data_IF_868728501791
#
_entry.id   IF_868728501791
#
_cell.length_a   1.000
_cell.length_b   1.000
_cell.length_c   1.000
_cell.angle_alpha   90.00
_cell.angle_beta   90.00
_cell.angle_gamma   90.00
#
_symmetry.space_group_name_H-M   'P 1'
#
loop_
_entity.id
_entity.type
_entity.pdbx_description
1 polymer ?
#
# COMPACT_ATOMS: atom_id res chain seq x y z
N UNK A 1 -3.43 -21.24 -10.41
CA UNK A 1 -2.96 -20.62 -11.39
C UNK A 1 -2.80 -19.62 -10.68
N UNK A 2 -3.78 -18.46 -10.89
CA UNK A 2 -3.58 -16.94 -10.31
C UNK A 2 -4.10 -17.17 -8.88
N UNK A 3 -4.76 -18.05 -8.07
CA UNK A 3 -4.34 -17.94 -6.40
C UNK A 3 -3.13 -18.44 -6.01
N UNK A 4 -2.81 -19.07 -6.99
CA UNK A 4 -0.95 -19.76 -6.27
C UNK A 4 -0.12 -18.55 -6.25
N UNK A 5 -0.22 -18.18 -7.70
CA UNK A 5 0.70 -16.91 -7.61
C UNK A 5 0.52 -15.95 -6.37
N UNK A 6 -0.80 -15.55 -6.32
CA UNK A 6 -1.03 -14.63 -5.23
C UNK A 6 -0.28 -14.62 -3.69
N UNK A 7 -0.97 -16.28 -3.58
CA UNK A 7 -0.21 -16.90 -2.52
C UNK A 7 1.31 -17.00 -2.01
N UNK A 8 1.99 -17.31 -2.90
CA UNK A 8 3.14 -17.47 -3.16
C UNK A 8 4.25 -15.98 -3.00
N UNK A 9 2.97 -14.87 -4.01
CA UNK A 9 3.49 -13.26 -3.73
C UNK A 9 3.61 -12.87 -2.40
N UNK A 10 2.63 -13.52 -1.42
CA UNK A 10 2.35 -13.07 0.40
C UNK A 10 3.80 -13.77 0.53
N UNK A 11 3.69 -14.83 0.69
CA UNK A 11 4.37 -15.89 0.82
C UNK A 11 5.96 -15.18 1.15
N UNK A 12 6.11 -14.80 -0.24
CA UNK A 12 7.71 -14.14 -0.61
C UNK A 12 7.74 -12.61 0.18
N UNK A 13 6.74 -11.86 0.28
CA UNK A 13 6.75 -10.32 1.00
C UNK A 13 6.48 -10.33 2.16
N UNK A 14 5.72 -11.64 3.09
CA UNK A 14 6.04 -11.33 4.56
C UNK A 14 7.37 -11.85 5.14
N UNK A 15 8.20 -13.06 4.04
CA UNK A 15 9.43 -13.33 4.53
C UNK A 15 10.90 -12.14 4.17
N UNK A 16 10.21 -11.60 3.10
CA UNK A 16 11.16 -10.21 2.71
C UNK A 16 10.86 -9.38 3.62
N UNK A 17 9.77 -9.13 4.02
CA UNK A 17 9.90 -8.35 5.21
C UNK A 17 10.13 -8.35 6.78
N UNK A 18 10.35 -10.01 7.36
CA UNK A 18 10.85 -10.42 8.23
C UNK A 18 12.10 -10.27 7.82
N UNK A 19 12.89 -10.96 7.03
CA UNK A 19 14.48 -10.23 6.97
C UNK A 19 15.13 -9.03 7.20
N UNK A 20 14.11 -8.15 6.36
CA UNK A 20 14.30 -6.48 6.58
C UNK A 20 14.21 -6.38 7.99
N UNK A 21 13.17 -6.88 8.67
CA UNK A 21 12.91 -6.59 10.34
C UNK A 21 13.99 -6.85 11.25
N UNK A 22 14.56 -8.51 10.91
CA UNK A 22 15.94 -8.86 11.76
C UNK A 22 17.09 -8.32 11.57
N UNK A 23 17.26 -7.69 10.10
CA UNK A 23 18.53 -6.45 9.56
C UNK A 23 18.56 -6.01 11.00
N UNK A 24 17.23 -5.09 10.68
CA UNK A 24 17.52 -3.71 11.28
C UNK A 24 17.52 -3.43 13.11
N UNK A 25 16.57 -4.63 13.40
CA UNK A 25 16.86 -5.35 14.97
C UNK A 25 18.11 -5.34 15.09
N UNK A 26 18.64 -6.21 14.15
CA UNK A 26 20.23 -6.70 14.66
C UNK A 26 21.25 -5.34 14.60
N UNK A 27 20.89 -4.20 14.24
CA UNK A 27 21.54 -3.16 14.07
C UNK A 27 21.48 -2.20 15.74
N UNK A 28 19.92 -2.47 16.62
CA UNK A 28 19.67 -1.75 17.66
C UNK A 28 18.65 -0.77 17.42
N UNK A 29 18.13 -0.52 18.53
CA UNK A 29 17.29 0.55 18.66
C UNK A 29 17.85 1.72 18.14
N UNK A 30 18.87 2.42 18.53
CA UNK A 30 19.34 3.41 18.63
C UNK A 30 20.24 3.39 17.09
N UNK A 31 20.46 2.81 16.56
CA UNK A 31 21.31 2.67 15.22
C UNK A 31 19.62 2.73 14.17
N UNK A 32 18.52 1.79 14.16
CA UNK A 32 17.46 2.42 13.25
C UNK A 32 17.13 3.09 13.63
N UNK A 33 16.99 3.94 14.52
CA UNK A 33 16.23 5.32 14.82
C UNK A 33 17.07 6.57 14.43
N UNK A 34 18.14 6.24 13.94
CA UNK A 34 19.27 7.66 13.65
C UNK A 34 18.83 7.93 12.17
N UNK A 35 18.78 9.32 12.08
CA UNK A 35 19.05 10.32 10.75
C UNK A 35 19.88 9.65 9.64
N UNK A 36 19.35 9.08 8.39
CA UNK A 36 20.08 8.33 7.16
C UNK A 36 20.56 9.56 6.11
N UNK A 37 20.00 10.68 6.38
CA UNK A 37 20.24 12.15 5.30
C UNK A 37 19.28 12.11 4.04
N UNK A 38 19.04 13.63 3.76
CA UNK A 38 18.00 13.71 2.95
C UNK A 38 17.96 13.23 1.80
N UNK A 39 19.20 12.32 1.11
CA UNK A 39 18.51 11.79 0.08
C UNK A 39 17.73 10.43 0.26
N UNK A 40 17.53 9.75 1.45
CA UNK A 40 16.67 9.02 1.57
C UNK A 40 15.39 9.60 1.57
N UNK A 41 14.15 8.47 1.06
CA UNK A 41 12.74 9.07 1.45
C UNK A 41 12.35 9.10 2.34
N UNK A 42 12.97 7.96 3.38
CA UNK A 42 12.48 7.96 5.17
C UNK A 42 13.32 8.23 5.69
N UNK A 43 13.51 8.97 6.82
CA UNK A 43 14.33 9.88 8.17
C UNK A 43 15.66 9.04 8.25
N UNK A 44 14.92 7.53 9.21
CA UNK A 44 14.98 6.65 9.28
C UNK A 44 14.78 5.58 9.42
N UNK A 45 16.10 4.17 8.97
CA UNK A 45 15.85 3.24 9.52
C UNK A 45 14.27 2.09 9.86
N UNK A 46 13.64 2.87 11.10
CA UNK A 46 12.51 2.35 11.43
C UNK A 46 11.29 3.16 11.62
N UNK A 47 11.51 4.44 10.73
CA UNK A 47 10.65 5.31 9.52
C UNK A 47 10.77 4.29 8.71
N UNK A 48 11.29 4.12 7.90
CA UNK A 48 10.92 3.29 6.66
C UNK A 48 10.54 1.70 6.97
N UNK A 49 10.73 1.01 7.95
CA UNK A 49 10.00 -0.03 8.61
C UNK A 49 8.40 0.38 8.88
N UNK A 50 8.05 1.36 9.43
CA UNK A 50 6.99 1.60 10.40
C UNK A 50 6.09 2.31 8.57
N UNK A 51 6.84 2.79 7.96
CA UNK A 51 5.77 2.79 6.89
C UNK A 51 5.73 2.06 5.71
N UNK A 52 6.23 1.01 5.65
CA UNK A 52 6.07 -0.24 5.26
C UNK A 52 5.42 -1.04 5.54
N UNK A 53 4.89 -1.32 7.28
CA UNK A 53 3.83 -1.82 7.59
C UNK A 53 2.34 -0.77 7.90
N UNK A 54 2.96 0.66 7.89
CA UNK A 54 1.21 1.53 7.62
C UNK A 54 0.48 1.78 6.07
N UNK A 55 1.38 1.10 5.39
CA UNK A 55 1.35 0.95 3.64
C UNK A 55 -0.26 -0.73 3.55
N UNK A 56 0.99 -1.64 4.23
CA UNK A 56 0.66 -3.00 4.36
C UNK A 56 -0.90 -2.88 5.18
N UNK A 57 -1.13 -2.24 6.38
CA UNK A 57 -2.24 -2.15 6.70
C UNK A 57 -3.40 -1.15 6.14
N UNK A 58 -2.85 -0.08 5.45
CA UNK A 58 -3.60 0.83 4.11
C UNK A 58 -5.02 -0.22 3.79
N UNK A 59 -3.54 -1.14 3.18
CA UNK A 59 -4.48 -2.21 1.78
C UNK A 59 -5.26 -2.85 2.10
N UNK A 60 -4.72 -3.47 3.54
CA UNK A 60 -5.92 -4.66 4.04
C UNK A 60 -7.10 -4.15 4.30
N UNK A 61 -7.16 -2.78 5.03
CA UNK A 61 -8.65 -2.10 5.41
C UNK A 61 -9.41 -1.92 4.12
N UNK A 62 -8.38 -1.11 3.01
CA UNK A 62 -9.17 -1.16 1.54
C UNK A 62 -9.39 -2.47 1.08
N UNK A 63 -8.99 -3.30 1.17
CA UNK A 63 -9.64 -4.89 0.58
C UNK A 63 -11.19 -5.52 1.67
N UNK A 64 -10.79 -4.90 2.84
CA UNK A 64 -11.91 -5.35 3.58
C UNK A 64 -12.90 -4.45 3.62
N UNK A 65 -12.79 -3.87 2.60
CA UNK A 65 -14.34 -2.44 3.05
C UNK A 65 -13.71 -1.61 4.12
N UNK A 66 -12.86 -1.55 5.04
CA UNK A 66 -12.77 -0.26 5.75
C UNK A 66 -12.14 0.77 5.71
N UNK A 67 -12.28 1.67 5.75
CA UNK A 67 -11.50 3.02 5.80
C UNK A 67 -10.42 3.61 7.13
N UNK A 68 -9.14 3.90 6.12
CA UNK A 68 -8.33 3.44 6.62
C UNK A 68 -8.28 5.24 7.39
N UNK A 69 -8.14 5.18 8.81
CA UNK A 69 -7.94 6.40 9.51
C UNK A 69 -6.60 7.49 9.13
N UNK A 70 -5.44 6.87 9.40
CA UNK A 70 -4.28 7.53 8.85
C UNK A 70 -3.03 6.77 8.17
N UNK A 71 -2.14 7.07 7.41
CA UNK A 71 -1.24 6.12 6.77
C UNK A 71 0.12 6.08 8.71
N UNK A 72 0.01 4.67 9.34
CA UNK A 72 0.79 5.02 10.49
C UNK A 72 2.55 5.27 10.30
N UNK A 73 3.41 5.95 10.98
CA UNK A 73 4.81 6.30 10.93
C UNK A 73 5.50 6.22 11.68
N UNK A 74 6.54 6.26 11.80
CA UNK A 74 7.26 6.42 12.81
C UNK A 74 7.30 6.79 14.29
N UNK A 75 6.14 7.71 14.39
CA UNK A 75 5.93 8.41 15.84
C UNK A 75 4.93 7.49 16.47
N UNK A 76 4.26 6.66 15.48
CA UNK A 76 3.06 5.58 16.15
C UNK A 76 3.20 4.45 16.57
N UNK A 77 4.68 4.25 16.78
CA UNK A 77 5.25 3.11 17.34
C UNK A 77 6.37 3.66 18.69
N UNK A 78 6.31 3.10 19.43
CA UNK A 78 7.38 3.38 20.75
C UNK A 78 8.97 2.76 20.30
N UNK A 79 8.94 1.93 20.16
CA UNK A 79 10.24 0.76 19.67
C UNK A 79 10.16 0.01 18.54
N UNK A 80 11.17 -0.50 18.18
CA UNK A 80 10.91 -1.82 17.16
C UNK A 80 10.25 -3.03 17.79
N UNK A 81 10.08 -3.10 18.82
CA UNK A 81 9.86 -4.28 19.64
C UNK A 81 8.08 -3.82 19.51
N UNK A 82 7.36 -3.11 19.89
CA UNK A 82 6.47 -2.73 19.69
C UNK A 82 5.77 -2.65 18.08
N UNK A 83 6.84 -1.97 17.28
CA UNK A 83 6.21 -2.38 15.69
C UNK A 83 6.50 -3.77 15.31
N UNK A 84 7.36 -4.70 15.71
CA UNK A 84 7.13 -5.82 15.67
C UNK A 84 6.15 -6.74 15.73
N UNK A 85 5.60 -6.40 17.45
CA UNK A 85 4.16 -6.76 17.72
C UNK A 85 3.02 -6.78 16.86
N UNK A 86 2.93 -5.59 16.82
CA UNK A 86 1.95 -5.00 15.53
C UNK A 86 1.74 -5.24 14.26
N UNK A 87 2.95 -5.68 13.43
CA UNK A 87 3.10 -6.00 12.59
C UNK A 87 3.10 -7.86 12.43
N UNK A 88 3.23 -8.29 13.71
CA UNK A 88 2.88 -9.69 13.73
C UNK A 88 1.32 -10.18 13.60
N UNK A 89 0.77 -9.36 13.67
CA UNK A 89 -1.03 -9.25 14.19
C UNK A 89 -1.30 -8.85 12.74
N UNK A 90 -0.78 -7.99 11.88
CA UNK A 90 -1.56 -7.27 10.78
C UNK A 90 -0.65 -8.80 9.85
N UNK A 91 0.07 -9.05 9.84
CA UNK A 91 0.45 -10.63 9.28
C UNK A 91 -0.20 -11.48 9.43
N UNK A 92 -0.99 -11.84 10.06
CA UNK A 92 -1.99 -12.87 11.18
C UNK A 92 -3.13 -12.37 10.11
N UNK A 93 -3.88 -10.88 10.24
CA UNK A 93 -5.04 -10.80 9.71
C UNK A 93 -4.87 -11.01 8.06
N UNK A 94 -3.59 -10.28 7.17
CA UNK A 94 -3.39 -10.44 5.96
C UNK A 94 -3.33 -11.97 5.45
N UNK A 95 -2.63 -13.13 6.19
CA UNK A 95 -3.18 -14.38 6.28
C UNK A 95 -4.33 -15.06 6.12
N UNK A 96 -4.94 -14.92 7.14
CA UNK A 96 -6.35 -14.85 7.05
C UNK A 96 -6.83 -14.64 5.93
N UNK A 97 -6.62 -13.18 5.01
CA UNK A 97 -7.46 -12.59 4.27
C UNK A 97 -7.19 -13.44 3.20
N UNK A 98 -5.70 -13.70 2.50
CA UNK A 98 -5.27 -14.56 2.02
C UNK A 98 -5.70 -15.87 1.84
N UNK A 99 -5.74 -16.53 2.66
CA UNK A 99 -5.77 -17.86 2.62
C UNK A 99 -7.09 -17.95 2.33
N UNK A 100 -8.29 -17.53 2.47
CA UNK A 100 -9.20 -17.39 2.13
C UNK A 100 -10.20 -16.79 0.82
N UNK A 101 -9.22 -16.24 0.48
CA UNK A 101 -9.29 -15.80 -1.50
C UNK A 101 -9.88 -16.48 -1.80
N UNK A 102 -11.25 -16.71 -2.51
CA UNK A 102 -11.85 -17.68 -3.94
C UNK A 102 -11.34 -16.85 -5.38
N UNK A 103 -11.55 -17.65 -6.59
CA UNK A 103 -11.36 -16.74 -7.78
C UNK A 103 -12.35 -15.53 -7.48
N UNK A 104 -13.24 -15.87 -7.49
CA UNK A 104 -14.77 -14.64 -7.85
C UNK A 104 -13.96 -13.37 -6.55
N UNK A 105 -13.41 -13.43 -6.03
CA UNK A 105 -12.99 -12.37 -5.10
C UNK A 105 -11.68 -11.65 -5.63
N UNK A 106 -11.03 -12.41 -6.58
CA UNK A 106 -10.05 -11.45 -7.55
C UNK A 106 -10.29 -10.77 -8.13
N UNK A 107 -11.64 -11.20 -9.07
CA UNK A 107 -12.65 -10.24 -9.72
C UNK A 107 -13.15 -9.11 -9.52
N UNK A 108 -13.51 -9.16 -8.24
CA UNK A 108 -14.27 -8.04 -7.62
C UNK A 108 -13.23 -6.56 -7.37
N UNK A 109 -13.61 -5.09 -7.91
CA UNK A 109 -13.44 -4.29 -8.23
C UNK A 109 -13.20 -3.39 -6.66
N UNK A 110 -12.33 -3.46 -5.99
CA UNK A 110 -12.03 -2.25 -4.82
C UNK A 110 -12.10 -1.26 -4.47
N UNK A 111 -12.93 -0.68 -4.48
CA UNK A 111 -13.42 1.11 -4.72
C UNK A 111 -13.07 1.76 -3.07
N UNK A 112 -11.92 2.78 -3.42
CA UNK A 112 -11.58 3.48 -2.04
C UNK A 112 -11.21 4.91 -2.05
N UNK A 113 -11.59 5.48 -0.83
CA UNK A 113 -11.21 6.75 -0.76
C UNK A 113 -9.77 7.38 -0.82
N UNK A 114 -9.51 8.41 -0.88
CA UNK A 114 -7.64 8.54 -0.09
C UNK A 114 -8.26 9.06 0.95
N UNK A 115 -6.58 9.24 1.63
CA UNK A 115 -6.76 8.99 3.17
C UNK A 115 -7.13 10.46 3.71
N UNK A 116 -7.01 11.52 2.16
CA UNK A 116 -7.32 13.35 2.56
C UNK A 116 -9.08 13.31 2.69
N UNK A 117 -10.05 12.04 2.23
CA UNK A 117 -11.09 11.90 2.27
C UNK A 117 -11.70 12.07 0.82
N UNK A 118 -10.33 13.00 0.30
CA UNK A 118 -11.66 12.79 -1.33
C UNK A 118 -10.68 11.99 -2.46
N UNK A 119 -11.57 11.92 -3.71
CA UNK A 119 -11.48 10.85 -4.30
C UNK A 119 -12.01 10.15 -4.16
N UNK A 120 -12.08 9.06 -4.88
CA UNK A 120 -12.59 7.47 -5.00
C UNK A 120 -11.91 7.00 -6.17
N UNK A 121 -10.97 5.89 -6.05
CA UNK A 121 -10.03 5.21 -6.56
C UNK A 121 -10.57 3.91 -6.80
N UNK A 122 -10.43 3.51 -7.83
CA UNK A 122 -10.67 1.79 -7.83
C UNK A 122 -8.81 1.46 -7.70
N UNK A 123 -8.63 -0.02 -6.82
CA UNK A 123 -7.16 -0.06 -6.98
C UNK A 123 -6.69 -0.73 -8.17
N UNK A 124 -6.96 -0.62 -9.62
CA UNK A 124 -6.20 -0.97 -10.36
C UNK A 124 -6.02 0.25 -10.80
N UNK A 125 -6.28 1.63 -10.31
CA UNK A 125 -6.04 2.96 -11.36
C UNK A 125 -4.63 3.40 -10.23
N UNK A 126 -4.06 3.56 -9.22
CA UNK A 126 -3.23 4.06 -8.43
C UNK A 126 -2.04 3.02 -8.28
N UNK A 127 -1.20 3.15 -8.64
CA UNK A 127 0.70 2.01 -8.29
C UNK A 127 1.33 3.37 -8.31
N UNK A 128 1.67 3.45 -6.91
CA UNK A 128 3.00 3.90 -6.18
C UNK A 128 4.12 3.10 -5.65
N UNK A 129 3.17 2.12 -4.97
CA UNK A 129 4.37 1.35 -3.99
C UNK A 129 3.95 -0.17 -4.38
N UNK A 130 4.98 -1.11 -5.04
CA UNK A 130 4.63 -1.99 -5.12
C UNK A 130 4.65 -3.36 -4.13
N UNK A 131 3.42 -2.85 -3.17
CA UNK A 131 2.85 -3.93 -2.45
C UNK A 131 1.59 -3.88 -2.84
N UNK A 132 0.76 -3.30 -3.50
CA UNK A 132 0.01 -3.87 -4.01
C UNK A 132 -0.30 -5.25 -4.62
N UNK A 133 -0.90 -6.30 -4.07
CA UNK A 133 -0.54 -7.72 -4.39
C UNK A 133 -1.52 -8.18 -5.56
N UNK A 134 -0.93 -8.06 -6.28
CA UNK A 134 -1.67 -7.55 -7.69
C UNK A 134 -2.45 -7.34 -8.07
N UNK A 135 -2.84 -6.01 -8.91
CA UNK A 135 -3.79 -5.33 -9.35
C UNK A 135 -5.19 -6.16 -10.41
N UNK A 136 -5.65 -7.27 -9.44
CA UNK A 136 -6.86 -8.31 -10.33
C UNK A 136 -5.58 -8.31 -11.78
N UNK A 137 -4.36 -8.79 -11.98
CA UNK A 137 -3.73 -8.84 -13.34
C UNK A 137 -4.37 -9.94 -14.01
N UNK A 138 -4.95 -9.58 -15.40
CA UNK A 138 -4.41 -9.61 -16.76
C UNK A 138 -4.60 -11.04 -17.12
N UNK A 139 -6.06 -11.26 -17.03
CA UNK A 139 -6.27 -12.23 -19.08
C UNK A 139 -7.59 -11.60 -18.85
N UNK A 140 -8.35 -10.64 -19.98
CA UNK A 140 -9.22 -10.45 -20.65
C UNK A 140 -8.81 -9.99 -22.39
N UNK A 141 -8.08 -10.48 -23.27
CA UNK A 141 -8.21 -10.81 -24.56
C UNK A 141 -8.01 -9.12 -25.43
N UNK A 142 -6.92 -9.40 -26.04
CA UNK A 142 -6.66 -7.93 -26.79
C UNK A 142 -7.68 -8.54 -27.82
N UNK A 143 -8.91 -7.90 -27.98
CA UNK A 143 -9.46 -7.71 -29.86
C UNK A 143 -10.45 -6.38 -29.13
N UNK A 144 -10.14 -4.71 -29.53
CA UNK A 144 -11.12 -4.01 -29.72
C UNK A 144 -11.93 -4.03 -30.20
N UNK A 145 -13.61 -4.04 -29.72
CA UNK A 145 -14.39 -3.40 -29.83
C UNK A 145 -15.42 -2.75 -29.10
N UNK A 146 -15.54 -1.51 -29.82
CA UNK A 146 -16.42 -0.26 -28.88
C UNK A 146 -16.98 -0.51 -28.05
N UNK A 147 -16.47 0.71 -27.15
CA UNK A 147 -17.23 1.24 -26.21
C UNK A 147 -17.53 2.85 -26.48
N UNK A 148 -18.64 3.23 -26.36
CA UNK A 148 -19.18 4.29 -26.92
C UNK A 148 -19.10 5.59 -25.55
N UNK A 149 -18.90 6.71 -26.25
CA UNK A 149 -18.40 7.96 -25.48
C UNK A 149 -18.72 8.00 -23.37
N UNK A 150 -17.14 7.88 -23.55
CA UNK A 150 -17.37 8.39 -21.60
C UNK A 150 -17.86 9.26 -20.95
N UNK A 151 -18.66 9.97 -19.90
CA UNK A 151 -19.34 10.63 -19.25
C UNK A 151 -18.37 11.51 -18.67
N UNK A 152 -17.88 12.92 -19.13
CA UNK A 152 -16.53 13.82 -19.21
C UNK A 152 -16.34 14.15 -17.90
N UNK A 153 -15.26 14.02 -17.77
CA UNK A 153 -14.45 14.33 -16.47
C UNK A 153 -14.96 15.57 -16.53
N UNK A 154 -15.26 16.66 -15.40
CA UNK A 154 -15.71 18.18 -15.08
C UNK A 154 -14.45 18.39 -14.69
N UNK A 155 -13.77 19.28 -15.80
CA UNK A 155 -12.46 20.22 -15.39
C UNK A 155 -12.88 21.52 -14.46
N UNK A 156 -12.54 21.37 -13.14
CA UNK A 156 -12.63 22.60 -12.62
C UNK A 156 -11.64 23.77 -13.43
N UNK A 157 -12.30 25.04 -14.14
CA UNK A 157 -11.96 26.15 -14.41
C UNK A 157 -12.29 26.98 -13.43
N UNK A 158 -10.94 28.05 -12.56
CA UNK A 158 -10.37 29.06 -12.08
C UNK A 158 -9.46 29.93 -13.07
N UNK A 159 -9.93 30.64 -13.44
CA UNK A 159 -8.81 31.68 -14.08
C UNK A 159 -8.61 32.67 -13.24
N UNK A 160 -7.46 32.48 -12.77
CA UNK A 160 -6.39 34.00 -11.83
C UNK A 160 -4.97 34.03 -12.14
N UNK A 161 -4.64 34.93 -13.33
CA UNK A 161 -3.95 36.19 -13.42
C UNK A 161 -2.13 35.53 -13.29
N UNK A 162 -1.58 35.51 -14.47
CA UNK A 162 0.26 35.08 -14.49
C UNK A 162 0.98 36.13 -14.08
N UNK A 163 2.36 36.21 -12.88
CA UNK A 163 3.09 37.07 -13.13
C UNK A 163 4.17 36.54 -12.86
N UNK A 164 5.21 36.81 -13.42
CA UNK A 164 6.66 36.85 -13.69
C UNK A 164 7.57 37.01 -12.59
N UNK A 165 7.81 36.34 -11.95
CA UNK A 165 9.31 36.23 -10.71
C UNK A 165 10.69 36.94 -11.65
N UNK A 166 10.91 37.92 -11.26
CA UNK A 166 12.47 38.44 -11.69
C UNK A 166 13.22 37.21 -10.47
#
# INVERSE_FOLDING_TARGET
MELDLIRGSWNYHWWGNRKLFDIVSGLGEDTAARALGSQFSFPSLKGMLAHIHGADRIWLERWTGKKPAKLLGDADFTSLADLRKRWDGLEDEQRRFVDALTPSELQRVVVHTGLDGKGTFRARDHDHHGQGLAAVHRHGRLLPHRLGPAPALRRSDGAGAERPWE
#
